data_IF_669358350797
#
_entry.id   IF_669358350797
#
_cell.length_a   1.000
_cell.length_b   1.000
_cell.length_c   1.000
_cell.angle_alpha   90.00
_cell.angle_beta   90.00
_cell.angle_gamma   90.00
#
_symmetry.space_group_name_H-M   'P 1'
#
loop_
_entity.id
_entity.type
_entity.pdbx_description
1 polymer ?
#
# COMPACT_ATOMS: atom_id res chain seq x y z
N UNK A 1 -0.04 -25.57 -9.26
CA UNK A 1 -0.34 -24.23 -9.98
C UNK A 1 0.09 -23.01 -9.23
N UNK A 2 0.95 -23.58 -7.85
CA UNK A 2 1.20 -22.97 -6.44
C UNK A 2 1.99 -21.25 -6.85
N UNK A 3 3.58 -21.97 -7.63
CA UNK A 3 4.83 -21.02 -7.71
C UNK A 3 4.83 -19.53 -7.96
N UNK A 4 3.69 -19.32 -9.17
CA UNK A 4 3.19 -18.44 -9.93
C UNK A 4 2.04 -17.53 -9.32
N UNK A 5 1.45 -18.24 -8.62
CA UNK A 5 0.10 -17.07 -7.65
C UNK A 5 0.88 -16.05 -6.91
N UNK A 6 1.94 -17.74 -6.14
CA UNK A 6 3.29 -17.09 -4.95
C UNK A 6 4.13 -15.79 -5.30
N UNK A 7 4.80 -15.88 -6.79
CA UNK A 7 5.24 -14.72 -7.44
C UNK A 7 4.66 -13.56 -7.65
N UNK A 8 3.38 -13.44 -7.84
CA UNK A 8 2.62 -12.58 -8.26
C UNK A 8 2.53 -12.02 -7.34
N UNK A 9 2.29 -12.19 -5.99
CA UNK A 9 2.00 -11.56 -4.24
C UNK A 9 3.03 -10.65 -4.26
N UNK A 10 4.58 -11.51 -4.21
CA UNK A 10 5.74 -10.66 -4.02
C UNK A 10 6.28 -8.91 -5.11
N UNK A 11 4.90 -8.90 -5.88
CA UNK A 11 4.69 -7.28 -6.79
C UNK A 11 3.78 -6.46 -6.29
N UNK A 12 4.40 -5.15 -6.34
CA UNK A 12 2.96 -3.97 -5.63
C UNK A 12 1.81 -4.35 -6.42
N UNK A 13 1.49 -4.52 -7.77
CA UNK A 13 0.51 -4.73 -8.58
C UNK A 13 -0.14 -5.69 -8.62
N UNK A 14 0.42 -7.22 -8.07
CA UNK A 14 -0.49 -8.44 -7.43
C UNK A 14 -0.80 -8.39 -5.75
N UNK A 15 -0.57 -7.62 -5.35
CA UNK A 15 -0.88 -7.40 -3.75
C UNK A 15 -2.10 -6.14 -4.11
N UNK A 16 -1.90 -5.24 -4.99
CA UNK A 16 -3.01 -4.51 -4.97
C UNK A 16 -4.38 -4.90 -5.69
N UNK A 17 -3.85 -6.18 -6.45
CA UNK A 17 -4.89 -7.05 -7.22
C UNK A 17 -5.63 -7.66 -5.95
N UNK A 18 -4.71 -8.66 -5.33
CA UNK A 18 -5.32 -9.58 -4.46
C UNK A 18 -6.05 -9.33 -3.39
N UNK A 19 -5.52 -8.21 -2.86
CA UNK A 19 -6.04 -7.82 -1.63
C UNK A 19 -6.94 -6.15 -1.65
N UNK A 20 -6.87 -5.39 -2.66
CA UNK A 20 -7.41 -3.82 -2.84
C UNK A 20 -8.43 -4.34 -4.36
N UNK A 21 -8.58 -5.55 -4.85
CA UNK A 21 -9.28 -5.99 -5.99
C UNK A 21 -9.18 -4.58 -7.19
N UNK A 22 -8.33 -3.56 -7.17
CA UNK A 22 -7.72 -2.96 -8.08
C UNK A 22 -6.99 -3.68 -9.30
N UNK A 23 -7.02 -3.44 -10.59
CA UNK A 23 -5.94 -3.67 -11.82
C UNK A 23 -5.47 -2.77 -11.96
N UNK A 24 -5.05 -1.77 -11.54
CA UNK A 24 -3.81 -0.57 -11.60
C UNK A 24 -3.98 0.35 -10.54
N UNK A 25 -2.98 0.68 -10.27
CA UNK A 25 -2.44 2.01 -9.05
C UNK A 25 -3.17 3.52 -9.91
N UNK A 26 -3.41 4.32 -9.20
CA UNK A 26 -3.60 6.11 -9.37
C UNK A 26 -2.55 6.44 -9.72
N UNK A 27 -2.81 7.59 -10.30
CA UNK A 27 -1.33 8.33 -10.46
C UNK A 27 -0.58 8.83 -9.35
N UNK A 28 0.46 8.59 -9.54
CA UNK A 28 1.92 8.89 -8.37
C UNK A 28 1.54 7.64 -7.32
N UNK A 29 0.84 6.63 -6.87
CA UNK A 29 1.23 5.85 -5.92
C UNK A 29 2.18 4.95 -6.39
N UNK A 30 2.58 4.59 -7.49
CA UNK A 30 3.15 3.79 -7.79
C UNK A 30 4.93 4.03 -7.39
N UNK A 31 5.18 5.22 -7.65
CA UNK A 31 6.20 6.14 -7.71
C UNK A 31 6.37 6.59 -6.13
N UNK A 32 5.06 6.59 -5.32
CA UNK A 32 5.33 6.23 -3.88
C UNK A 32 5.44 5.05 -2.87
N UNK A 33 4.77 3.97 -3.78
CA UNK A 33 5.69 2.46 -3.27
C UNK A 33 6.56 2.34 -3.40
N UNK A 34 7.13 2.43 -4.55
CA UNK A 34 8.33 2.25 -5.00
C UNK A 34 9.41 2.46 -4.12
N UNK A 35 9.56 4.45 -4.08
CA UNK A 35 9.99 4.97 -3.21
C UNK A 35 10.53 4.77 -1.41
N UNK A 36 8.79 3.80 -0.81
CA UNK A 36 8.74 3.58 0.41
C UNK A 36 9.92 1.91 0.24
N UNK A 37 9.58 1.13 -0.90
CA UNK A 37 9.96 -0.18 -0.73
C UNK A 37 11.87 -0.20 -1.45
N UNK A 38 12.23 0.81 -1.80
CA UNK A 38 13.63 1.00 -1.59
C UNK A 38 13.96 1.90 -0.52
N UNK A 39 13.43 1.80 0.59
CA UNK A 39 13.96 2.40 1.84
C UNK A 39 13.84 3.96 1.69
N UNK A 40 13.21 4.69 1.01
CA UNK A 40 13.38 5.89 0.94
C UNK A 40 12.52 6.62 1.65
N UNK A 41 12.83 7.73 2.55
CA UNK A 41 11.96 8.65 3.04
C UNK A 41 11.10 9.65 1.74
N UNK A 42 10.11 9.29 2.27
CA UNK A 42 8.95 10.13 1.07
C UNK A 42 7.66 11.11 2.16
N UNK A 43 7.67 12.64 1.49
CA UNK A 43 6.58 13.25 1.71
C UNK A 43 5.39 13.13 0.45
N UNK A 44 4.86 12.51 0.81
CA UNK A 44 3.36 12.68 -0.07
C UNK A 44 2.40 13.31 0.01
N UNK A 45 1.58 13.97 -1.43
CA UNK A 45 0.75 14.98 -0.84
C UNK A 45 -0.40 14.36 -1.90
N UNK A 46 -1.32 13.48 -1.66
CA UNK A 46 -2.72 13.12 -1.90
C UNK A 46 -3.75 14.30 -1.52
N UNK A 47 -4.95 14.28 -2.51
CA UNK A 47 -6.38 14.54 -2.68
C UNK A 47 -6.90 13.90 -1.42
N UNK A 48 -7.97 13.80 -0.70
CA UNK A 48 -8.85 13.03 0.07
C UNK A 48 -9.35 12.29 -0.60
N UNK A 49 -9.72 10.91 -0.67
CA UNK A 49 -9.71 10.36 -1.75
C UNK A 49 -9.16 9.62 -2.72
N UNK A 50 -7.74 10.50 -2.55
CA UNK A 50 -6.74 9.63 -3.71
C UNK A 50 -5.95 8.36 -3.42
N UNK A 51 -6.36 7.74 -2.48
CA UNK A 51 -5.75 6.41 -2.13
C UNK A 51 -4.10 6.13 -2.01
N UNK A 52 -4.61 7.18 -0.50
CA UNK A 52 -3.18 7.86 -0.10
C UNK A 52 -2.93 6.57 0.63
N UNK A 53 -4.00 5.61 1.63
CA UNK A 53 -3.60 4.27 2.31
C UNK A 53 -2.69 3.46 2.04
N UNK A 54 -3.37 3.37 0.46
CA UNK A 54 -2.76 2.13 -0.51
C UNK A 54 -1.12 2.48 -0.32
N UNK A 55 -0.52 3.38 -0.37
CA UNK A 55 0.66 3.83 -0.58
C UNK A 55 1.87 3.37 0.55
N UNK A 56 1.17 2.91 1.94
CA UNK A 56 1.55 2.47 2.92
C UNK A 56 1.31 0.82 3.11
N UNK A 57 0.28 0.87 3.07
CA UNK A 57 -0.51 -0.73 2.89
C UNK A 57 0.11 -1.87 2.00
N UNK A 58 0.24 -1.27 0.91
CA UNK A 58 0.87 -1.95 -0.25
C UNK A 58 2.42 -2.49 0.26
N UNK A 59 3.54 -1.56 0.52
CA UNK A 59 4.48 -1.80 0.96
C UNK A 59 4.58 -2.75 3.00
N UNK A 60 3.56 -2.47 3.31
CA UNK A 60 3.47 -3.58 4.81
C UNK A 60 2.97 -4.72 5.10
N UNK A 61 2.59 -5.08 3.06
CA UNK A 61 2.57 -6.36 2.97
C UNK A 61 3.28 -7.03 2.28
N UNK A 62 4.10 -6.62 1.94
CA UNK A 62 5.58 -7.10 0.88
C UNK A 62 6.82 -6.91 1.96
N UNK A 63 7.05 -5.77 3.06
CA UNK A 63 8.40 -5.66 3.64
C UNK A 63 7.95 -6.65 4.76
N UNK A 64 9.30 -7.64 4.99
CA UNK A 64 9.22 -8.04 6.59
C UNK A 64 8.71 -7.09 7.66
N UNK A 65 7.67 -7.69 8.81
CA UNK A 65 7.61 -6.92 10.10
C UNK A 65 6.43 -6.42 10.18
N UNK A 66 6.31 -5.21 10.78
CA UNK A 66 4.99 -4.11 10.93
C UNK A 66 5.15 -3.21 10.45
N UNK A 67 3.82 -2.17 9.88
CA UNK A 67 4.04 -1.29 9.87
C UNK A 67 3.60 -0.25 10.64
N UNK A 68 3.96 0.80 11.10
CA UNK A 68 3.51 2.02 12.55
C UNK A 68 2.72 2.92 11.22
N UNK A 69 1.48 2.92 11.70
CA UNK A 69 0.81 4.25 11.81
C UNK A 69 0.37 4.77 12.31
N UNK A 70 0.51 5.99 12.75
CA UNK A 70 -0.08 6.90 13.45
C UNK A 70 -0.84 8.36 12.81
N UNK A 71 -2.46 7.91 13.51
CA UNK A 71 -3.08 8.85 12.71
C UNK A 71 -3.74 9.68 14.13
N UNK A 72 -4.08 10.88 14.00
CA UNK A 72 -4.48 11.50 15.33
C UNK A 72 -5.59 12.02 15.67
N UNK A 73 -6.88 10.97 15.14
CA UNK A 73 -8.17 10.58 15.29
C UNK A 73 -8.52 9.04 15.29
N UNK A 74 -8.68 8.63 16.44
CA UNK A 74 -9.75 7.53 16.81
C UNK A 74 -11.18 6.92 15.33
N UNK A 75 -11.58 7.97 15.55
CA UNK A 75 -12.86 7.79 13.98
C UNK A 75 -11.53 7.33 12.37
N UNK A 76 -10.96 7.81 11.96
CA UNK A 76 -9.82 7.64 11.41
C UNK A 76 -9.30 6.22 11.42
N UNK A 77 -8.99 5.52 12.40
CA UNK A 77 -8.31 4.41 12.81
C UNK A 77 -9.44 3.41 12.27
N UNK A 78 -10.55 3.64 12.68
CA UNK A 78 -11.71 2.61 12.90
C UNK A 78 -12.05 2.68 11.10
N UNK A 79 -12.59 3.71 10.56
CA UNK A 79 -12.59 3.82 9.12
C UNK A 79 -11.45 2.51 8.02
N UNK A 80 -10.14 2.25 8.76
CA UNK A 80 -9.16 1.78 8.38
C UNK A 80 -9.10 0.14 9.21
N UNK A 81 -9.90 -0.12 9.84
CA UNK A 81 -9.50 -1.57 10.39
C UNK A 81 -10.82 -2.48 10.16
N UNK A 82 -12.01 -1.20 10.76
CA UNK A 82 -13.38 -1.97 10.32
C UNK A 82 -14.13 -3.02 9.55
#
# INVERSE_FOLDING_TARGET
MDNAMEKREQTPAGVLQRWFGYGAFRTGQEGIIGAILAGREVLAILPTGGGKSVCFQVPALLLPGYTLVISPLISLMQDQVA
#
